data_IF_809140503661
#
_entry.id   IF_809140503661
#
_cell.length_a   1.000
_cell.length_b   1.000
_cell.length_c   1.000
_cell.angle_alpha   90.00
_cell.angle_beta   90.00
_cell.angle_gamma   90.00
#
_symmetry.space_group_name_H-M   'P 1'
#
loop_
_entity.id
_entity.type
_entity.pdbx_description
1 polymer ?
#
# COMPACT_ATOMS: atom_id res chain seq x y z
N UNK A 1 -5.96 -5.92 21.68
CA UNK A 1 -5.33 -6.51 20.61
C UNK A 1 -5.49 -5.48 19.67
N UNK A 2 -4.01 -4.45 19.16
CA UNK A 2 -4.52 -3.43 18.51
C UNK A 2 -3.91 -4.36 16.68
N UNK A 3 -5.03 -4.74 16.34
CA UNK A 3 -4.91 -6.25 15.31
C UNK A 3 -6.25 -6.10 14.69
N UNK A 4 -6.16 -6.56 13.19
CA UNK A 4 -6.65 -6.01 11.82
C UNK A 4 -7.27 -7.73 11.44
N UNK A 5 -8.37 -8.25 11.12
CA UNK A 5 -8.32 -9.55 10.22
C UNK A 5 -8.88 -9.73 9.25
N UNK A 6 -8.37 -9.54 7.98
CA UNK A 6 -9.10 -10.05 6.63
C UNK A 6 -8.97 -11.01 6.56
N UNK A 7 -10.03 -11.23 5.68
CA UNK A 7 -10.61 -12.64 4.91
C UNK A 7 -10.19 -12.55 3.30
N UNK A 8 -10.00 -13.97 2.98
CA UNK A 8 -9.40 -13.67 1.62
C UNK A 8 -9.90 -15.52 1.28
N UNK A 9 -9.41 -15.28 0.06
CA UNK A 9 -9.97 -16.47 -1.26
C UNK A 9 -8.66 -17.24 -1.25
N UNK A 10 -8.35 -18.06 -1.49
CA UNK A 10 -7.44 -19.13 -0.77
C UNK A 10 -6.19 -19.22 -2.40
N UNK A 11 -6.23 -18.59 -3.40
CA UNK A 11 -5.77 -18.75 -4.42
C UNK A 11 -4.88 -17.86 -5.27
N UNK A 12 -4.78 -16.21 -4.03
CA UNK A 12 -3.92 -15.52 -4.48
C UNK A 12 -3.40 -15.12 -2.73
N UNK A 13 -3.38 -15.95 -1.89
CA UNK A 13 -3.29 -15.45 -0.09
C UNK A 13 -2.27 -16.00 0.02
N UNK A 14 -1.88 -17.38 -0.47
CA UNK A 14 -0.46 -17.98 0.27
C UNK A 14 1.01 -16.97 -0.30
N UNK A 15 0.68 -16.35 -1.25
CA UNK A 15 2.29 -15.39 -1.89
C UNK A 15 2.21 -14.24 -0.74
N UNK A 16 1.05 -13.89 -0.09
CA UNK A 16 0.91 -12.55 0.81
C UNK A 16 1.21 -13.21 2.09
N UNK A 17 1.38 -14.18 2.42
CA UNK A 17 1.64 -14.72 3.78
C UNK A 17 3.40 -15.20 3.28
N UNK A 18 3.55 -15.99 2.15
CA UNK A 18 5.06 -16.09 1.91
C UNK A 18 6.25 -14.67 2.18
N UNK A 19 5.36 -13.71 1.35
CA UNK A 19 6.12 -12.36 1.64
C UNK A 19 6.37 -11.64 2.65
N UNK A 20 4.75 -11.61 2.99
CA UNK A 20 4.46 -10.71 4.36
C UNK A 20 5.20 -10.91 5.69
N UNK A 21 4.75 -11.97 5.90
CA UNK A 21 5.57 -13.08 6.65
C UNK A 21 7.30 -12.41 7.39
N UNK A 22 8.14 -12.15 6.14
CA UNK A 22 9.22 -12.16 6.43
C UNK A 22 9.97 -10.81 6.24
N UNK A 23 8.78 -9.75 6.08
CA UNK A 23 9.00 -7.88 6.38
C UNK A 23 8.95 -7.46 7.70
N UNK A 24 10.10 -6.96 8.15
CA UNK A 24 10.19 -6.30 9.36
C UNK A 24 10.60 -5.05 9.20
N UNK A 25 9.55 -3.68 9.10
CA UNK A 25 10.15 -2.52 8.91
C UNK A 25 9.00 -1.81 9.35
N UNK A 26 9.31 -0.68 10.00
CA UNK A 26 8.70 0.28 11.00
C UNK A 26 7.75 1.10 9.14
N UNK A 27 7.55 0.57 8.26
CA UNK A 27 7.07 1.29 7.01
C UNK A 27 6.30 0.27 6.36
N UNK A 28 6.16 -0.76 6.97
CA UNK A 28 5.61 -2.10 6.49
C UNK A 28 4.40 -2.40 7.86
N UNK A 29 2.97 -2.79 7.02
CA UNK A 29 1.95 -3.29 7.67
C UNK A 29 2.65 -4.34 8.94
N UNK A 30 2.97 -4.47 9.77
CA UNK A 30 3.07 -5.70 10.67
C UNK A 30 2.35 -6.98 10.42
N UNK A 31 2.78 -8.19 10.32
CA UNK A 31 2.03 -9.47 9.84
C UNK A 31 1.92 -10.11 11.90
N UNK A 32 1.39 -10.56 11.77
CA UNK A 32 1.08 -11.40 13.08
C UNK A 32 1.00 -12.10 12.72
N UNK A 33 -0.22 -13.18 12.46
CA UNK A 33 -0.19 -14.32 12.33
C UNK A 33 -1.37 -14.99 11.04
N UNK A 34 -1.75 -16.47 10.52
CA UNK A 34 -2.61 -16.32 10.07
C UNK A 34 -3.19 -17.66 10.12
N UNK A 35 -4.54 -18.38 9.91
CA UNK A 35 -5.13 -19.95 9.89
C UNK A 35 -6.45 -19.43 9.56
N UNK A 36 -6.57 -21.25 8.54
CA UNK A 36 -7.52 -21.65 8.03
C UNK A 36 -8.70 -21.77 9.27
N UNK A 37 -10.21 -21.58 8.44
CA UNK A 37 -11.02 -22.65 9.27
C UNK A 37 -12.25 -22.80 7.77
N UNK A 38 -12.60 -24.12 8.03
CA UNK A 38 -13.15 -24.74 7.30
C UNK A 38 -15.03 -24.65 7.96
N UNK A 39 -15.79 -24.07 7.26
CA UNK A 39 -17.34 -24.02 7.85
C UNK A 39 -17.89 -25.30 7.92
N UNK A 40 -17.79 -25.96 9.48
CA UNK A 40 -18.63 -27.16 9.07
C UNK A 40 -20.16 -27.61 8.77
N UNK A 41 -19.86 -28.83 7.86
CA UNK A 41 -21.14 -29.15 7.21
C UNK A 41 -21.47 -28.42 5.66
N UNK A 42 -20.78 -27.17 5.19
CA UNK A 42 -21.37 -26.59 4.21
C UNK A 42 -21.09 -26.76 2.58
N UNK A 43 -20.03 -27.77 2.55
CA UNK A 43 -19.25 -29.01 1.25
C UNK A 43 -18.48 -26.96 0.74
N UNK A 44 -18.23 -26.04 1.56
CA UNK A 44 -17.48 -25.12 0.71
C UNK A 44 -16.08 -25.03 0.55
N UNK A 45 -15.37 -24.11 0.17
CA UNK A 45 -13.78 -23.80 0.35
C UNK A 45 -13.37 -23.25 1.90
N UNK A 46 -12.22 -23.60 2.28
CA UNK A 46 -11.49 -23.18 3.75
C UNK A 46 -11.86 -21.67 3.13
N UNK A 47 -11.86 -21.06 4.36
CA UNK A 47 -11.30 -19.55 4.36
C UNK A 47 -10.49 -19.37 5.00
N UNK A 48 -9.33 -18.28 4.53
CA UNK A 48 -8.11 -17.82 5.33
C UNK A 48 -8.75 -16.59 6.26
N UNK A 49 -7.35 -16.66 7.44
CA UNK A 49 -7.98 -16.03 8.04
C UNK A 49 -6.29 -14.77 7.88
N UNK A 50 -6.09 -13.72 7.69
CA UNK A 50 -4.68 -13.09 8.01
C UNK A 50 -5.16 -12.04 8.97
N UNK A 51 -3.80 -12.20 10.11
CA UNK A 51 -3.91 -11.23 11.37
C UNK A 51 -2.71 -10.24 11.41
N UNK A 52 -3.16 -8.81 10.77
CA UNK A 52 -1.95 -7.96 10.83
C UNK A 52 -1.96 -6.75 12.31
N UNK A 53 -1.41 -5.84 12.15
CA UNK A 53 -1.68 -4.75 12.92
C UNK A 53 -2.76 -3.35 12.30
N UNK A 54 -3.59 -3.05 13.02
CA UNK A 54 -4.61 -2.26 12.71
C UNK A 54 -3.68 -0.86 12.47
N UNK A 55 -3.93 -0.59 11.16
CA UNK A 55 -3.91 0.92 11.15
C UNK A 55 -5.22 1.90 10.76
N UNK A 56 -4.96 2.97 11.15
CA UNK A 56 -6.42 3.55 11.11
C UNK A 56 -7.21 4.20 10.54
N UNK A 57 -6.21 4.71 8.64
CA UNK A 57 -6.95 5.12 7.29
C UNK A 57 -6.08 4.45 6.41
N UNK A 58 -6.62 4.70 5.65
CA UNK A 58 -5.32 4.45 4.18
C UNK A 58 -5.67 5.89 3.74
N UNK A 59 -4.36 5.81 2.84
CA UNK A 59 -3.86 7.70 2.23
C UNK A 59 -5.42 7.71 1.05
N UNK A 60 -6.14 7.02 0.60
CA UNK A 60 -7.07 7.35 -0.19
C UNK A 60 -8.14 8.03 0.42
N UNK A 61 -8.29 7.95 1.84
CA UNK A 61 -9.52 8.51 2.83
C UNK A 61 -9.24 9.93 3.42
N UNK A 62 -7.73 9.63 3.77
CA UNK A 62 -6.88 10.69 3.98
C UNK A 62 -7.36 12.42 3.34
N UNK A 63 -7.07 11.71 1.65
CA UNK A 63 -6.82 12.68 0.67
C UNK A 63 -8.45 13.43 0.37
N UNK A 64 -9.10 12.45 1.22
CA UNK A 64 -10.57 12.77 0.94
C UNK A 64 -11.39 13.26 1.98
N UNK A 65 -10.85 12.83 3.30
CA UNK A 65 -11.36 13.81 4.12
C UNK A 65 -10.75 15.65 4.07
N UNK A 66 -9.26 15.38 3.32
CA UNK A 66 -8.69 16.53 3.08
C UNK A 66 -9.91 17.28 2.22
N UNK A 67 -10.27 17.28 0.82
CA UNK A 67 -10.89 17.54 0.32
C UNK A 67 -12.16 18.30 0.44
N UNK A 68 -12.50 17.19 1.38
CA UNK A 68 -14.07 17.45 2.00
C UNK A 68 -13.79 18.99 2.94
N UNK A 69 -12.80 19.02 3.75
CA UNK A 69 -12.57 19.72 4.77
C UNK A 69 -12.19 21.39 3.95
N UNK A 70 -11.35 21.32 3.44
CA UNK A 70 -11.00 22.22 2.00
C UNK A 70 -12.48 23.59 1.31
N UNK A 71 -13.31 22.36 0.88
CA UNK A 71 -14.55 23.05 0.73
C UNK A 71 -15.43 24.06 1.52
N UNK A 72 -14.57 24.07 2.87
CA UNK A 72 -15.82 24.56 3.95
C UNK A 72 -14.88 25.74 4.64
N UNK A 73 -13.28 26.10 4.25
CA UNK A 73 -12.74 27.09 4.54
C UNK A 73 -12.36 28.23 3.47
N UNK A 74 -11.96 29.26 3.34
CA UNK A 74 -11.54 30.30 2.33
C UNK A 74 -10.14 30.11 2.34
N UNK A 75 -9.35 30.08 1.38
CA UNK A 75 -8.12 29.62 1.02
C UNK A 75 -7.35 30.69 1.84
N UNK A 76 -6.50 31.04 2.57
CA UNK A 76 -5.50 31.78 3.08
C UNK A 76 -5.03 31.08 4.35
N UNK A 77 -3.46 30.14 3.71
CA UNK A 77 -2.52 29.89 4.14
C UNK A 77 -2.19 28.22 4.51
N UNK A 78 -2.98 28.00 4.09
CA UNK A 78 -3.42 26.36 4.28
C UNK A 78 -1.84 25.50 3.42
N UNK A 79 -1.92 26.17 1.84
CA UNK A 79 -1.24 25.08 1.21
C UNK A 79 0.11 24.81 1.89
N UNK A 80 0.83 25.88 2.50
CA UNK A 80 2.13 25.79 3.21
C UNK A 80 1.85 24.89 3.89
N UNK A 81 1.39 24.21 4.61
CA UNK A 81 1.04 23.35 5.66
C UNK A 81 0.84 22.00 4.73
N UNK A 82 0.39 21.91 4.23
CA UNK A 82 -0.50 20.73 3.30
C UNK A 82 0.49 20.60 2.37
N UNK A 83 1.49 21.25 2.12
CA UNK A 83 2.62 20.87 1.41
C UNK A 83 4.12 20.36 2.22
N UNK A 84 4.03 20.81 3.21
CA UNK A 84 4.89 20.21 4.06
C UNK A 84 4.54 18.83 4.24
N UNK A 85 3.48 18.34 5.01
CA UNK A 85 2.75 17.21 5.08
C UNK A 85 2.63 16.33 4.18
N UNK A 86 2.30 16.66 2.38
CA UNK A 86 2.34 16.23 1.59
C UNK A 86 3.71 15.01 1.60
N UNK A 87 4.86 16.48 1.60
CA UNK A 87 5.96 15.70 1.14
C UNK A 87 6.65 15.01 2.43
N UNK A 88 6.28 15.23 3.50
CA UNK A 88 6.68 14.42 5.10
C UNK A 88 6.49 12.59 4.49
N UNK A 89 4.84 12.69 4.18
CA UNK A 89 4.58 11.36 3.83
C UNK A 89 5.24 11.08 2.20
N UNK A 90 5.23 12.06 1.72
CA UNK A 90 5.94 11.55 -0.20
C UNK A 90 7.62 10.48 0.49
N UNK A 91 8.46 11.26 1.66
CA UNK A 91 9.30 10.29 2.02
C UNK A 91 9.39 9.11 3.01
N UNK A 92 8.54 9.48 3.62
CA UNK A 92 8.25 8.05 4.33
C UNK A 92 7.81 7.16 3.72
N UNK A 93 6.77 7.02 2.54
CA UNK A 93 6.76 6.28 1.35
C UNK A 93 8.03 5.50 0.56
N UNK A 94 9.04 6.67 0.17
CA UNK A 94 10.64 6.12 -0.20
C UNK A 94 10.95 5.10 0.42
N UNK A 95 10.87 5.42 1.88
CA UNK A 95 11.69 4.91 2.65
C UNK A 95 11.47 3.65 2.99
N UNK A 96 10.17 3.28 3.10
CA UNK A 96 9.49 2.18 2.76
C UNK A 96 9.92 1.78 2.01
N UNK A 97 9.33 1.90 0.09
CA UNK A 97 9.81 1.20 -0.99
C UNK A 97 11.35 0.83 -0.92
N UNK A 98 12.13 1.92 -0.83
CA UNK A 98 13.22 1.21 -0.75
C UNK A 98 13.62 0.50 0.02
N UNK A 99 13.38 0.13 1.27
CA UNK A 99 13.63 -1.13 1.87
C UNK A 99 12.82 -2.22 1.00
N UNK A 100 11.98 -2.13 0.13
CA UNK A 100 11.80 -3.26 -0.25
C UNK A 100 12.23 -3.44 -1.43
N UNK A 101 12.89 -2.55 -1.88
CA UNK A 101 13.79 -2.97 -3.34
C UNK A 101 15.08 -2.80 -3.15
N UNK A 102 15.83 -2.85 -2.10
CA UNK A 102 17.11 -3.41 -1.20
C UNK A 102 17.89 -4.55 -0.45
N UNK A 103 16.26 -5.25 -0.23
CA UNK A 103 15.94 -6.06 0.45
C UNK A 103 16.97 -7.61 -0.92
N UNK A 104 17.44 -8.17 0.36
CA UNK A 104 17.83 -10.06 -0.54
C UNK A 104 16.94 -11.41 -0.24
N UNK A 105 16.20 -11.71 -0.82
CA UNK A 105 16.04 -10.71 -2.41
C UNK A 105 15.33 -9.97 -2.46
N UNK A 106 15.34 -8.92 -3.73
CA UNK A 106 14.10 -8.11 -3.85
C UNK A 106 12.98 -7.93 -4.27
N UNK A 107 12.05 -7.26 -3.59
CA UNK A 107 10.55 -7.44 -3.25
C UNK A 107 10.09 -6.16 -4.05
N UNK A 108 9.59 -6.90 -5.29
CA UNK A 108 8.09 -5.12 -5.89
C UNK A 108 7.01 -5.84 -5.46
N UNK A 109 6.30 -4.59 -4.79
CA UNK A 109 5.35 -4.64 -4.16
C UNK A 109 3.87 -4.56 -5.40
N UNK A 110 4.19 -4.10 -6.88
CA UNK A 110 3.19 -4.12 -8.25
C UNK A 110 1.97 -3.67 -8.30
N UNK A 111 1.34 -3.58 -7.08
CA UNK A 111 0.23 -2.65 -6.63
C UNK A 111 0.29 -1.70 -5.33
N UNK A 112 1.42 -0.76 -5.54
CA UNK A 112 1.06 0.39 -5.30
C UNK A 112 0.14 1.38 -5.45
N UNK A 113 -0.86 1.99 -4.41
CA UNK A 113 -2.16 2.84 -4.50
C UNK A 113 -2.61 3.54 -3.59
N UNK A 114 -3.03 4.41 -3.08
CA UNK A 114 -3.46 4.92 -2.11
C UNK A 114 -4.45 4.82 -1.04
N UNK A 115 -5.09 3.75 -1.18
CA UNK A 115 -5.89 2.06 -0.75
C UNK A 115 -4.88 1.34 0.31
N UNK A 116 -3.21 0.98 -0.11
CA UNK A 116 -2.05 -0.05 0.31
C UNK A 116 -1.09 0.85 0.77
N UNK A 117 -1.57 2.58 0.80
CA UNK A 117 -0.56 3.20 1.70
C UNK A 117 -1.63 3.74 2.96
N UNK A 118 -1.19 3.07 4.19
CA UNK A 118 -1.88 2.77 5.52
C UNK A 118 -1.09 3.67 6.02
N UNK A 119 -2.23 4.46 7.61
CA UNK A 119 -2.02 5.39 8.43
C UNK A 119 -2.02 4.99 9.50
N UNK A 120 -1.00 4.43 10.60
CA UNK A 120 -0.66 4.76 11.81
C UNK A 120 -0.64 5.86 12.71
N UNK A 121 -1.42 5.99 13.69
CA UNK A 121 -1.56 6.45 14.66
C UNK A 121 -0.71 6.22 15.64
N UNK A 122 0.57 6.42 15.96
CA UNK A 122 1.44 5.59 17.26
C UNK A 122 0.92 6.19 18.36
N UNK A 123 1.29 5.67 19.83
CA UNK A 123 0.96 6.03 21.36
C UNK A 123 1.43 7.53 21.47
N UNK A 124 2.10 8.34 20.32
CA UNK A 124 2.76 9.55 20.86
C UNK A 124 2.08 10.61 19.73
N UNK A 125 0.59 9.99 19.03
CA UNK A 125 -0.09 10.70 18.21
C UNK A 125 1.01 11.16 16.89
N UNK A 126 1.58 10.89 16.75
CA UNK A 126 3.02 10.80 15.78
C UNK A 126 2.15 9.89 14.46
N UNK A 127 1.61 10.53 13.16
CA UNK A 127 1.51 9.92 11.97
C UNK A 127 2.93 9.13 11.36
N UNK A 128 2.51 8.06 10.95
CA UNK A 128 3.93 7.30 10.06
C UNK A 128 2.51 6.07 9.02
N UNK A 129 3.44 6.77 8.25
CA UNK A 129 2.84 5.18 6.96
C UNK A 129 3.37 4.43 7.14
N UNK A 130 2.19 2.92 6.44
CA UNK A 130 2.78 2.01 6.61
C UNK A 130 2.38 1.47 5.13
N UNK A 131 2.98 0.39 4.14
CA UNK A 131 2.77 -0.36 3.05
C UNK A 131 2.04 -1.71 3.59
N UNK A 132 1.09 -1.41 2.90
CA UNK A 132 0.14 -2.92 3.28
C UNK A 132 -0.18 -3.60 2.07
N UNK A 133 -0.75 -4.76 2.04
CA UNK A 133 -1.27 -5.37 0.70
C UNK A 133 -0.80 -5.87 -0.06
N UNK A 134 0.32 -7.03 0.04
CA UNK A 134 1.23 -7.72 -0.73
C UNK A 134 0.58 -9.05 -1.53
N UNK A 135 -0.64 -8.92 -2.01
CA UNK A 135 -0.98 -9.97 -2.71
C UNK A 135 -0.78 -10.16 -3.92
N UNK A 136 -0.22 -9.14 -4.54
CA UNK A 136 0.46 -8.47 -5.88
C UNK A 136 1.78 -9.02 -6.00
N UNK A 137 2.45 -8.65 -4.17
CA UNK A 137 4.03 -8.63 -4.34
C UNK A 137 4.72 -9.74 -4.83
N UNK A 138 6.03 -9.40 -5.39
CA UNK A 138 6.66 -10.67 -6.05
C UNK A 138 8.10 -10.36 -5.70
N UNK A 139 8.89 -11.33 -5.72
CA UNK A 139 9.98 -11.44 -5.66
C UNK A 139 11.31 -11.12 -7.29
N UNK A 140 11.55 -10.16 -7.61
CA UNK A 140 12.37 -9.86 -8.33
C UNK A 140 13.51 -11.15 -8.83
N UNK A 141 12.78 -12.09 -9.60
CA UNK A 141 13.58 -13.29 -10.20
C UNK A 141 14.13 -12.61 -11.51
N UNK A 142 15.32 -13.85 -12.39
CA UNK A 142 15.34 -13.38 -13.99
C UNK A 142 14.43 -13.77 -14.99
N UNK A 143 13.19 -13.89 -13.96
CA UNK A 143 12.07 -14.75 -14.91
C UNK A 143 11.13 -13.90 -15.33
N UNK A 144 10.27 -14.45 -15.94
CA UNK A 144 8.91 -13.76 -16.69
C UNK A 144 8.31 -13.64 -14.98
N UNK A 145 7.55 -12.45 -15.27
CA UNK A 145 6.54 -11.53 -14.74
C UNK A 145 5.37 -11.46 -15.18
N UNK A 146 4.56 -11.50 -14.41
CA UNK A 146 3.04 -11.95 -14.68
C UNK A 146 2.19 -10.00 -15.42
N UNK A 147 1.94 -10.22 -16.84
CA UNK A 147 1.64 -8.60 -17.68
C UNK A 147 -0.26 -7.84 -16.67
N UNK A 148 -0.06 -7.04 -16.57
CA UNK A 148 -1.36 -6.44 -16.20
C UNK A 148 -2.25 -6.64 -15.33
N UNK A 149 -1.17 -6.67 -14.19
CA UNK A 149 -1.51 -6.33 -12.47
C UNK A 149 -1.14 -4.81 -12.04
N UNK A 150 -2.12 -5.13 -10.45
CA UNK A 150 -2.20 -3.89 -10.25
C UNK A 150 -3.52 -3.51 -10.42
N UNK A 151 -4.14 -2.03 -10.12
CA UNK A 151 -5.08 -1.35 -10.16
C UNK A 151 -4.99 -0.06 -11.44
N UNK A 152 -6.12 -0.53 -11.83
CA UNK A 152 -5.89 0.92 -13.27
C UNK A 152 -5.93 1.95 -12.74
N UNK A 153 -5.19 2.53 -13.23
CA UNK A 153 -4.44 4.48 -13.41
C UNK A 153 -3.08 4.50 -12.59
N UNK A 154 -3.01 3.07 -11.87
CA UNK A 154 -1.81 3.46 -11.06
C UNK A 154 -0.64 2.11 -11.86
N UNK A 155 -0.86 1.60 -13.08
CA UNK A 155 -0.22 0.46 -13.47
C UNK A 155 0.64 1.02 -14.42
N UNK A 156 2.05 0.70 -14.21
CA UNK A 156 3.31 1.35 -15.20
C UNK A 156 2.94 0.60 -16.67
N UNK A 157 3.12 1.18 -17.67
CA UNK A 157 3.10 1.12 -19.22
C UNK A 157 4.17 0.07 -19.26
N UNK A 158 5.06 -0.56 -18.73
CA UNK A 158 5.99 -1.63 -19.23
C UNK A 158 4.87 -2.88 -18.51
N UNK A 159 4.53 -2.80 -17.12
CA UNK A 159 3.74 -3.99 -16.85
C UNK A 159 2.64 -4.26 -17.49
N UNK A 160 1.90 -3.13 -18.44
CA UNK A 160 1.10 -3.61 -19.30
C UNK A 160 1.57 -4.27 -20.39
N UNK A 161 2.91 -3.55 -21.23
CA UNK A 161 3.60 -4.19 -21.97
C UNK A 161 3.97 -5.61 -22.31
N UNK A 162 5.39 -5.50 -21.38
CA UNK A 162 5.88 -6.28 -20.88
C UNK A 162 5.55 -7.56 -20.05
N UNK A 163 6.90 -8.44 -20.28
CA UNK A 163 6.69 -9.77 -18.93
C UNK A 163 7.76 -9.53 -18.33
N UNK A 164 8.43 -8.38 -18.81
CA UNK A 164 9.65 -8.12 -17.76
C UNK A 164 9.90 -6.80 -17.46
N UNK A 165 9.51 -6.41 -16.12
CA UNK A 165 9.88 -5.10 -15.20
C UNK A 165 10.30 -5.53 -13.95
N UNK A 166 10.99 -4.42 -13.39
CA UNK A 166 11.41 -3.97 -12.16
C UNK A 166 10.88 -3.50 -11.40
N UNK A 167 11.57 -2.94 -10.13
CA UNK A 167 11.23 -1.77 -9.44
C UNK A 167 10.76 -0.29 -9.88
N UNK A 168 11.27 -0.48 -10.97
CA UNK A 168 10.89 1.13 -11.76
C UNK A 168 9.18 0.64 -11.89
N UNK A 169 8.69 -0.09 -11.64
CA UNK A 169 6.95 -0.11 -11.92
C UNK A 169 6.44 0.23 -10.48
N UNK A 170 7.09 0.04 -9.46
CA UNK A 170 6.62 0.86 -7.85
C UNK A 170 6.62 2.53 -7.93
N UNK A 171 8.16 2.88 -8.72
CA UNK A 171 8.38 4.50 -8.61
C UNK A 171 7.26 4.90 -9.76
N UNK A 172 6.69 4.37 -11.00
CA UNK A 172 5.69 4.70 -11.29
C UNK A 172 4.60 4.78 -10.46
N UNK A 173 3.76 3.90 -10.24
CA UNK A 173 3.02 4.23 -9.31
C UNK A 173 2.53 5.02 -8.05
N UNK A 174 3.94 5.11 -7.57
CA UNK A 174 4.03 6.37 -6.52
C UNK A 174 3.50 7.52 -7.33
N UNK A 175 4.61 7.58 -8.81
CA UNK A 175 4.34 9.05 -9.21
C UNK A 175 3.22 9.72 -9.59
N UNK A 176 1.82 8.62 -9.92
CA UNK A 176 0.69 8.55 -9.88
C UNK A 176 0.01 9.27 -9.39
N UNK A 177 0.16 8.32 -8.04
CA UNK A 177 0.02 8.88 -6.71
C UNK A 177 -0.17 9.98 -6.00
N UNK A 178 1.20 10.41 -6.25
CA UNK A 178 1.81 11.71 -6.02
C UNK A 178 1.27 12.81 -6.30
N UNK A 179 0.63 12.71 -7.69
CA UNK A 179 0.16 13.79 -8.24
C UNK A 179 -0.98 14.32 -7.91
N UNK A 180 -1.94 13.37 -7.22
CA UNK A 180 -3.42 13.41 -6.35
C UNK A 180 -3.03 13.85 -5.49
N UNK A 181 -2.05 13.58 -4.44
CA UNK A 181 -1.99 14.02 -3.43
C UNK A 181 -1.03 15.61 -3.66
N UNK A 182 -0.22 16.46 -4.30
CA UNK A 182 0.08 17.30 -4.30
C UNK A 182 -0.86 18.40 -5.53
N UNK A 183 -1.82 18.04 -5.84
CA UNK A 183 -2.45 18.45 -7.03
C UNK A 183 -3.73 19.55 -5.71
N UNK A 184 -3.34 20.33 -5.69
CA UNK A 184 -3.76 21.56 -5.05
C UNK A 184 -4.52 21.97 -5.99
N UNK A 185 -5.91 22.44 -6.03
CA UNK A 185 -7.08 22.75 -7.49
C UNK A 185 -5.94 24.34 -7.97
N UNK A 186 -4.52 23.66 -9.14
CA UNK A 186 -4.30 24.88 -9.51
C UNK A 186 -5.13 25.47 -10.74
N UNK A 187 -6.25 25.79 -10.48
CA UNK A 187 -7.32 26.63 -11.29
C UNK A 187 -7.06 27.75 -10.66
N UNK A 188 -6.45 28.65 -11.46
CA UNK A 188 -6.04 30.10 -10.99
C UNK A 188 -6.96 31.13 -12.37
#
# INVERSE_FOLDING_TARGET
>A
SNAQIIIQDLNLDYREIDIHSKLDNNYVVKYIGSWMESPLGSGVTSILYIQMELCSHNLREVNKMKMSCFQSVPNRGMGHIEYFISYHLFKEILEAVEYLHTREPVIIHRDLKPTNIMILLNLAQKQCIKIGDFGLAKIHDKGSHTRNVGTDNYIAPEVISSKVYNTKADVYSIGRFMEELFNFDINE
#
